data_IF_359427758286
#
_entry.id   IF_359427758286
#
_cell.length_a   1.000
_cell.length_b   1.000
_cell.length_c   1.000
_cell.angle_alpha   90.00
_cell.angle_beta   90.00
_cell.angle_gamma   90.00
#
_symmetry.space_group_name_H-M   'P 1'
#
loop_
_entity.id
_entity.type
_entity.pdbx_description
1 polymer ?
#
# COMPACT_ATOMS: atom_id res chain seq x y z
N UNK A 1 12.14 10.15 7.52
CA UNK A 1 11.96 8.47 7.20
C UNK A 1 10.95 7.99 6.26
N UNK A 2 11.27 7.33 5.42
CA UNK A 2 10.19 7.01 4.35
C UNK A 2 8.92 6.19 4.69
N UNK A 3 7.77 7.38 3.98
CA UNK A 3 6.68 6.00 4.57
C UNK A 3 6.11 5.11 4.02
N UNK A 4 5.54 3.64 4.46
CA UNK A 4 5.07 2.90 3.25
C UNK A 4 3.98 3.53 2.53
N UNK A 5 4.48 2.83 1.12
CA UNK A 5 3.63 3.43 0.32
C UNK A 5 3.73 5.16 0.00
N UNK A 6 4.60 6.02 0.31
CA UNK A 6 4.82 7.43 0.00
C UNK A 6 5.40 7.23 -1.35
N UNK A 7 4.66 8.38 -2.07
CA UNK A 7 5.28 8.97 -3.51
C UNK A 7 5.09 7.50 -4.22
N UNK A 8 4.35 6.70 -3.63
CA UNK A 8 3.16 5.36 -4.39
C UNK A 8 4.34 4.32 -4.79
N UNK A 9 5.36 4.55 -4.07
CA UNK A 9 6.46 3.00 -3.97
C UNK A 9 5.73 1.71 -3.51
N UNK A 10 6.28 0.86 -4.15
CA UNK A 10 5.55 -0.70 -3.59
C UNK A 10 6.02 -1.34 -2.21
N UNK A 11 4.59 -1.62 -1.31
CA UNK A 11 5.00 -2.08 -0.28
C UNK A 11 5.25 -3.60 -0.32
N UNK A 12 6.05 -4.25 0.26
CA UNK A 12 6.47 -5.50 0.46
C UNK A 12 6.10 -5.90 1.80
N UNK A 13 4.95 -7.11 1.92
CA UNK A 13 4.09 -7.55 3.45
C UNK A 13 5.55 -8.27 3.78
N UNK A 14 6.05 -8.05 5.13
CA UNK A 14 6.93 -8.94 5.71
C UNK A 14 6.07 -10.11 5.90
N UNK A 15 6.73 -11.49 6.03
CA UNK A 15 6.15 -12.78 6.06
C UNK A 15 5.11 -13.34 7.07
N UNK A 16 5.56 -12.87 8.12
CA UNK A 16 4.09 -12.92 9.22
C UNK A 16 2.75 -12.72 8.77
N UNK A 17 2.89 -11.11 8.29
CA UNK A 17 1.85 -10.84 7.97
C UNK A 17 1.03 -10.97 6.08
N UNK A 18 1.61 -11.91 5.60
CA UNK A 18 1.10 -13.07 4.52
C UNK A 18 -0.09 -13.73 4.52
N UNK A 19 0.13 -14.32 5.53
CA UNK A 19 -1.39 -14.95 5.94
C UNK A 19 -2.72 -14.19 5.80
N UNK A 20 -2.31 -13.17 6.91
CA UNK A 20 -3.51 -12.37 6.89
C UNK A 20 -3.99 -11.50 6.05
N UNK A 21 -2.83 -11.17 4.93
CA UNK A 21 -3.28 -10.40 3.99
C UNK A 21 -3.88 -11.13 2.86
N UNK A 22 -3.70 -12.50 2.41
CA UNK A 22 -4.31 -13.82 2.40
C UNK A 22 -5.81 -13.42 2.74
N UNK A 23 -6.48 -14.27 3.93
CA UNK A 23 -7.39 -14.23 4.67
C UNK A 23 -8.66 -12.80 4.30
N UNK A 24 -8.05 -11.56 4.40
CA UNK A 24 -8.59 -10.41 3.93
C UNK A 24 -9.01 -10.27 2.97
N UNK A 25 -8.14 -10.50 1.80
CA UNK A 25 -8.32 -10.44 0.33
C UNK A 25 -9.90 -10.98 -0.08
N UNK A 26 -10.21 -12.22 0.08
CA UNK A 26 -11.49 -12.90 0.34
C UNK A 26 -12.47 -12.20 0.34
N UNK A 27 -12.52 -10.71 0.98
CA UNK A 27 -13.96 -9.96 1.55
C UNK A 27 -13.31 -8.84 1.03
N UNK A 28 -12.70 -8.56 0.55
CA UNK A 28 -12.09 -7.00 0.28
C UNK A 28 -11.99 -6.59 -0.94
N UNK A 29 -11.17 -7.66 -2.03
CA UNK A 29 -10.66 -8.33 -3.18
C UNK A 29 -9.68 -7.04 -3.09
N UNK A 30 -8.88 -6.16 -2.46
CA UNK A 30 -7.97 -5.92 -2.54
C UNK A 30 -6.78 -6.44 -1.13
N UNK A 31 -5.87 -5.90 -1.03
CA UNK A 31 -4.80 -6.21 -0.16
C UNK A 31 -5.00 -4.82 1.40
N UNK A 32 -6.02 -5.75 1.94
CA UNK A 32 -6.16 -4.55 2.83
C UNK A 32 -5.00 -4.84 4.44
N UNK A 33 -4.46 -5.31 4.19
CA UNK A 33 -2.99 -5.46 5.47
C UNK A 33 -2.62 -4.33 5.05
N UNK A 34 -1.91 -4.42 4.01
CA UNK A 34 -1.09 -2.82 2.89
C UNK A 34 -1.89 -1.82 3.07
N UNK A 35 -3.24 -1.91 2.87
CA UNK A 35 -4.03 -0.23 2.69
C UNK A 35 -3.84 0.37 4.22
N UNK A 36 -3.82 -0.62 5.36
CA UNK A 36 -4.18 0.24 6.92
C UNK A 36 -2.26 0.32 7.12
N UNK A 37 -1.60 -0.09 6.57
CA UNK A 37 0.33 0.15 6.59
C UNK A 37 0.40 1.40 6.13
N UNK A 38 -0.37 1.74 4.95
CA UNK A 38 -0.11 3.14 4.10
C UNK A 38 -0.82 4.48 4.66
N UNK A 39 -0.03 5.58 4.79
CA UNK A 39 -0.32 6.80 5.42
C UNK A 39 -1.69 7.25 4.91
N UNK A 40 -3.11 8.00 5.64
CA UNK A 40 -3.87 8.38 5.08
C UNK A 40 -3.89 9.62 4.18
N UNK A 41 -2.40 10.42 4.57
CA UNK A 41 -2.07 11.30 4.24
C UNK A 41 -0.71 11.24 3.49
N UNK A 42 -0.75 10.24 2.56
CA UNK A 42 0.56 9.99 1.44
C UNK A 42 0.62 11.01 0.24
N UNK A 43 1.94 11.18 -0.02
CA UNK A 43 2.23 12.07 -1.21
C UNK A 43 2.38 10.94 -2.60
N UNK A 44 2.14 11.65 -3.81
CA UNK A 44 2.49 10.99 -5.27
C UNK A 44 3.02 12.08 -5.47
N UNK A 45 4.25 11.02 -6.77
CA UNK A 45 5.13 11.32 -7.98
C UNK A 45 3.54 11.94 -9.05
N UNK A 46 3.79 13.17 -9.42
CA UNK A 46 3.10 13.94 -10.85
C UNK A 46 3.18 13.50 -11.96
N UNK A 47 2.76 12.37 -12.64
CA UNK A 47 2.92 11.84 -13.57
C UNK A 47 1.69 12.54 -15.21
N UNK A 48 1.51 13.52 -14.69
CA UNK A 48 0.37 14.71 -15.40
C UNK A 48 1.89 15.13 -16.62
N UNK A 49 1.30 14.83 -18.10
CA UNK A 49 1.97 15.42 -19.23
C UNK A 49 1.89 16.87 -18.86
N UNK A 50 3.36 17.69 -19.41
CA UNK A 50 3.32 19.10 -19.03
C UNK A 50 2.81 19.77 -19.99
N UNK A 51 1.74 21.16 -20.03
CA UNK A 51 1.11 21.66 -20.74
C UNK A 51 1.98 22.69 -21.95
#
# INVERSE_FOLDING_TARGET
>A
METLGDMGRPVVLPEFLKAESKLTFHVNEFNLVVSNLIGLRRNLDDFRHPR
#
